data_IF_578298692433
#
_entry.id   IF_578298692433
#
_cell.length_a   1.000
_cell.length_b   1.000
_cell.length_c   1.000
_cell.angle_alpha   90.00
_cell.angle_beta   90.00
_cell.angle_gamma   90.00
#
_symmetry.space_group_name_H-M   'P 1'
#
loop_
_entity.id
_entity.type
_entity.pdbx_description
1 polymer ?
#
# COMPACT_ATOMS: atom_id res chain seq x y z
N UNK A 1 24.92 77.18 10.10
CA UNK A 1 26.10 76.41 11.03
C UNK A 1 26.25 75.79 10.31
N UNK A 2 27.47 74.90 9.57
CA UNK A 2 27.40 73.28 8.93
C UNK A 2 27.90 72.62 10.14
N UNK A 3 26.87 71.57 10.61
CA UNK A 3 26.91 70.62 11.09
C UNK A 3 27.88 69.43 10.57
N UNK A 4 29.18 69.69 11.05
CA UNK A 4 30.52 68.77 10.28
C UNK A 4 30.16 67.74 11.01
N UNK A 5 29.79 66.16 10.83
CA UNK A 5 30.33 65.30 11.53
C UNK A 5 31.85 64.93 11.79
N UNK A 6 31.72 64.76 12.98
CA UNK A 6 32.59 65.04 13.42
C UNK A 6 33.81 62.80 12.50
N UNK A 7 35.09 62.71 12.64
CA UNK A 7 35.36 61.56 11.91
C UNK A 7 34.58 60.13 12.14
N UNK A 8 35.26 60.34 13.36
CA UNK A 8 34.89 59.03 14.19
C UNK A 8 33.22 58.91 14.65
N UNK A 9 32.50 59.53 14.36
CA UNK A 9 31.48 59.51 14.87
C UNK A 9 31.20 59.18 13.79
N UNK A 10 31.29 59.67 11.96
CA UNK A 10 30.92 58.66 11.16
C UNK A 10 30.92 56.89 10.75
N UNK A 11 32.36 57.33 11.37
CA UNK A 11 32.92 56.23 11.05
C UNK A 11 32.68 54.89 12.16
N UNK A 12 32.24 55.38 13.27
CA UNK A 12 31.41 54.59 13.97
C UNK A 12 29.69 54.29 12.87
N UNK A 13 28.91 55.04 12.75
CA UNK A 13 27.71 54.58 11.27
C UNK A 13 28.42 53.99 10.50
N UNK A 14 28.89 54.54 10.05
CA UNK A 14 29.72 53.12 9.38
C UNK A 14 29.62 51.94 9.28
N UNK A 15 30.39 51.35 10.80
CA UNK A 15 30.21 50.10 11.70
C UNK A 15 29.18 49.52 11.22
N UNK A 16 28.21 50.27 12.31
CA UNK A 16 26.84 49.75 12.77
C UNK A 16 26.07 49.66 11.38
N UNK A 17 26.32 50.50 10.22
CA UNK A 17 25.59 50.48 9.14
C UNK A 17 26.03 48.71 8.35
N UNK A 18 27.27 48.71 8.33
CA UNK A 18 27.76 47.67 7.71
C UNK A 18 27.38 46.13 8.59
N UNK A 19 27.86 45.76 10.10
CA UNK A 19 27.03 45.42 10.77
C UNK A 19 25.79 44.72 10.23
N UNK A 20 24.93 45.96 10.57
CA UNK A 20 23.08 45.46 10.07
C UNK A 20 22.97 45.15 9.00
N UNK A 21 23.95 45.72 7.96
CA UNK A 21 23.54 45.19 6.52
C UNK A 21 24.70 43.31 6.84
N UNK A 22 25.28 43.03 7.18
CA UNK A 22 25.97 41.62 7.05
C UNK A 22 24.57 40.43 7.90
N UNK A 23 24.23 40.94 8.66
CA UNK A 23 23.09 40.28 9.91
C UNK A 23 21.74 39.93 8.39
N UNK A 24 21.55 40.91 7.69
CA UNK A 24 20.07 40.74 6.71
C UNK A 24 20.83 40.00 5.49
N UNK A 25 22.03 40.41 5.52
CA UNK A 25 22.50 38.84 4.36
C UNK A 25 22.94 37.54 4.73
N UNK A 26 23.00 37.16 6.13
CA UNK A 26 22.75 36.00 6.33
C UNK A 26 21.54 35.86 6.74
N UNK A 27 20.94 36.44 7.12
CA UNK A 27 18.82 35.94 7.41
C UNK A 27 18.95 35.33 5.79
N UNK A 28 19.42 35.94 5.20
CA UNK A 28 18.35 36.18 3.88
C UNK A 28 18.90 34.74 3.03
N UNK A 29 20.46 34.04 2.92
CA UNK A 29 20.84 32.74 2.84
C UNK A 29 20.58 32.18 3.50
N UNK A 30 20.37 32.12 4.97
CA UNK A 30 19.44 30.68 5.65
C UNK A 30 18.50 30.64 5.54
N UNK A 31 17.41 31.44 5.44
CA UNK A 31 16.19 31.51 4.82
C UNK A 31 16.07 30.92 3.35
N UNK A 32 16.74 31.01 2.32
CA UNK A 32 17.18 30.36 1.00
C UNK A 32 17.52 28.71 1.05
N UNK A 33 18.47 28.46 2.13
CA UNK A 33 18.77 27.20 2.44
C UNK A 33 17.75 26.58 3.43
N UNK A 34 16.98 27.06 4.14
CA UNK A 34 15.78 25.93 4.78
C UNK A 34 14.95 26.01 3.78
N UNK A 35 14.44 26.84 3.01
CA UNK A 35 13.55 26.57 2.01
C UNK A 35 14.34 25.84 0.80
N UNK A 36 15.36 25.46 0.70
CA UNK A 36 15.58 24.48 -0.28
C UNK A 36 15.60 22.65 0.52
N UNK A 37 16.56 22.68 1.75
CA UNK A 37 16.34 21.39 2.42
C UNK A 37 14.63 20.88 2.86
N UNK A 38 13.74 21.94 2.74
CA UNK A 38 12.45 21.66 2.93
C UNK A 38 11.68 21.23 1.63
N UNK A 39 12.26 21.70 0.63
CA UNK A 39 11.78 21.14 -0.44
C UNK A 39 12.26 20.16 -1.13
N UNK A 40 13.26 19.91 -0.92
CA UNK A 40 14.39 18.73 -0.62
C UNK A 40 14.17 17.10 -0.39
N UNK A 41 13.48 17.90 1.43
CA UNK A 41 12.77 17.05 2.26
C UNK A 41 11.33 16.41 1.69
N UNK A 42 10.59 17.58 1.14
CA UNK A 42 9.49 17.07 0.67
C UNK A 42 9.61 16.16 -0.58
N UNK A 43 10.37 16.33 -1.67
CA UNK A 43 10.83 15.39 -2.86
C UNK A 43 11.34 13.86 -2.49
N UNK A 44 11.80 13.89 -1.25
CA UNK A 44 12.39 12.51 -0.80
C UNK A 44 11.31 11.52 0.25
N UNK A 45 10.92 12.32 0.69
CA UNK A 45 9.75 11.91 1.11
C UNK A 45 8.33 10.98 -0.19
N UNK A 46 8.02 12.00 -1.54
CA UNK A 46 7.32 11.81 -2.12
C UNK A 46 7.87 10.22 -2.80
N UNK A 47 9.44 10.40 -2.68
CA UNK A 47 9.72 9.36 -3.87
C UNK A 47 9.69 8.32 -3.29
N UNK A 48 9.95 8.37 -1.48
CA UNK A 48 9.90 7.00 -0.67
C UNK A 48 8.58 6.36 -0.93
N UNK A 49 7.09 7.20 -0.84
CA UNK A 49 6.04 6.99 -0.75
C UNK A 49 5.91 6.04 -2.08
N UNK A 50 6.05 7.23 -3.53
CA UNK A 50 5.84 6.49 -4.71
C UNK A 50 6.55 4.93 -4.90
N UNK A 51 7.79 5.14 -3.77
CA UNK A 51 8.20 3.74 -4.72
C UNK A 51 7.54 2.28 -3.74
N UNK A 52 6.75 2.71 -2.28
CA UNK A 52 6.12 2.00 -1.45
C UNK A 52 5.22 1.53 -2.55
N UNK A 53 4.23 2.79 -2.99
CA UNK A 53 2.89 2.15 -3.49
C UNK A 53 3.39 1.46 -5.06
N UNK A 54 3.99 1.61 -5.80
CA UNK A 54 5.03 0.77 -6.58
C UNK A 54 4.89 -0.94 -6.10
N UNK A 55 5.47 -0.58 -4.90
CA UNK A 55 5.89 -2.16 -4.58
C UNK A 55 4.90 -2.83 -3.73
N UNK A 56 3.67 -2.01 -3.63
CA UNK A 56 2.38 -2.63 -2.78
C UNK A 56 1.74 -2.85 -3.90
N UNK A 57 1.32 -2.40 -5.04
CA UNK A 57 0.56 -2.26 -6.29
C UNK A 57 0.90 -3.76 -6.91
N UNK A 58 2.42 -3.80 -6.98
CA UNK A 58 3.19 -5.44 -7.66
C UNK A 58 2.61 -6.52 -6.26
N UNK A 59 3.02 -6.22 -5.25
CA UNK A 59 2.30 -7.60 -4.32
C UNK A 59 0.83 -7.82 -4.23
N UNK A 60 0.29 -6.96 -4.56
CA UNK A 60 -1.25 -7.14 -4.89
C UNK A 60 -1.67 -7.60 -6.25
N UNK A 61 -0.83 -7.26 -6.85
CA UNK A 61 -0.90 -8.28 -8.41
C UNK A 61 -0.66 -9.31 -8.34
N UNK A 62 0.34 -9.70 -7.61
CA UNK A 62 1.02 -10.83 -7.32
C UNK A 62 0.08 -11.75 -6.45
N UNK A 63 -0.54 -11.53 -5.87
CA UNK A 63 -1.76 -12.07 -4.55
C UNK A 63 -3.09 -12.23 -5.71
N UNK A 64 -3.11 -11.31 -6.23
CA UNK A 64 -4.40 -11.62 -7.54
C UNK A 64 -4.20 -12.80 -8.19
N UNK A 65 -2.65 -12.87 -8.87
CA UNK A 65 -2.56 -13.96 -9.80
C UNK A 65 -2.45 -15.64 -9.14
N UNK A 66 -2.18 -15.57 -7.40
CA UNK A 66 -2.51 -16.43 -6.31
C UNK A 66 -3.63 -16.64 -6.61
N UNK A 67 -4.67 -15.55 -6.62
CA UNK A 67 -5.94 -16.13 -6.43
C UNK A 67 -6.58 -16.77 -7.49
N UNK A 68 -6.04 -16.56 -9.15
CA UNK A 68 -6.99 -17.01 -10.63
C UNK A 68 -6.38 -18.38 -10.28
N UNK A 69 -5.22 -18.79 -9.85
CA UNK A 69 -4.92 -20.27 -9.80
C UNK A 69 -5.90 -21.16 -8.50
N UNK A 70 -6.04 -20.64 -7.60
CA UNK A 70 -7.23 -20.85 -6.17
C UNK A 70 -8.36 -21.32 -7.04
N UNK A 71 -9.07 -20.29 -7.94
CA UNK A 71 -10.41 -20.50 -8.63
C UNK A 71 -10.04 -21.21 -9.69
N UNK A 72 -9.37 -21.29 -10.60
CA UNK A 72 -9.12 -22.38 -11.41
C UNK A 72 -9.12 -24.25 -10.59
N UNK A 73 -8.72 -23.95 -9.80
CA UNK A 73 -8.63 -25.35 -8.77
C UNK A 73 -10.06 -25.92 -8.26
N UNK A 74 -10.93 -24.83 -7.65
CA UNK A 74 -12.43 -24.97 -7.57
C UNK A 74 -13.38 -24.97 -8.80
N UNK A 75 -13.15 -24.72 -9.94
CA UNK A 75 -14.13 -24.60 -10.64
C UNK A 75 -15.09 -25.90 -11.28
N UNK A 76 -14.17 -27.07 -10.66
CA UNK A 76 -14.74 -28.63 -11.13
C UNK A 76 -15.68 -28.87 -9.76
N UNK A 77 -16.43 -28.06 -9.51
CA UNK A 77 -17.51 -27.81 -8.15
C UNK A 77 -18.30 -29.36 -8.78
N UNK A 78 -18.71 -29.98 -9.84
CA UNK A 78 -19.35 -31.16 -10.01
C UNK A 78 -18.54 -32.09 -9.82
N UNK A 79 -17.16 -32.16 -9.89
CA UNK A 79 -16.52 -33.69 -10.19
C UNK A 79 -15.82 -33.74 -8.62
N UNK A 80 -15.87 -32.59 -8.13
CA UNK A 80 -15.29 -32.47 -6.63
C UNK A 80 -16.55 -33.06 -5.79
N UNK A 81 -18.10 -32.70 -6.07
CA UNK A 81 -19.08 -33.40 -5.49
C UNK A 81 -18.66 -34.53 -5.44
N UNK A 82 -18.63 -35.28 -6.39
CA UNK A 82 -18.58 -36.96 -6.79
C UNK A 82 -17.42 -37.26 -5.99
N UNK A 83 -16.10 -36.59 -5.92
CA UNK A 83 -15.26 -37.05 -5.32
C UNK A 83 -14.92 -37.31 -4.12
N UNK A 84 -15.76 -36.12 -3.04
CA UNK A 84 -16.36 -36.08 -2.17
C UNK A 84 -17.25 -36.90 -1.20
N UNK A 85 -18.16 -37.53 -2.31
CA UNK A 85 -19.16 -38.95 -2.00
C UNK A 85 -18.15 -40.03 -2.18
N UNK A 86 -17.29 -40.19 -3.01
CA UNK A 86 -17.16 -41.38 -2.90
C UNK A 86 -16.05 -42.01 -1.48
N UNK A 87 -15.58 -41.14 -0.30
CA UNK A 87 -14.53 -41.58 0.49
C UNK A 87 -15.06 -40.05 1.39
N UNK A 88 -15.37 -40.32 2.45
CA UNK A 88 -15.03 -39.35 3.72
C UNK A 88 -13.35 -39.01 3.68
N UNK A 89 -12.50 -39.76 3.06
CA UNK A 89 -11.14 -39.19 3.41
C UNK A 89 -10.89 -38.58 2.38
N UNK A 90 -11.42 -38.49 1.67
CA UNK A 90 -11.43 -37.43 0.17
C UNK A 90 -10.66 -36.34 0.29
N UNK A 91 -9.94 -35.72 0.15
CA UNK A 91 -9.83 -34.20 0.42
C UNK A 91 -9.04 -33.49 -0.71
N UNK A 92 -9.84 -32.18 -1.25
CA UNK A 92 -8.96 -31.80 -2.30
C UNK A 92 -7.72 -31.10 -2.16
N UNK A 93 -6.90 -31.09 -3.15
CA UNK A 93 -6.08 -30.81 -2.90
C UNK A 93 -5.70 -29.30 -3.11
N UNK A 94 -5.81 -28.60 -2.32
CA UNK A 94 -6.28 -26.84 -2.81
C UNK A 94 -4.58 -25.83 -2.19
N UNK A 95 -3.66 -25.72 -2.78
CA UNK A 95 -2.88 -24.98 -2.35
C UNK A 95 -2.67 -23.32 -2.24
N UNK A 96 -2.58 -22.63 -1.55
CA UNK A 96 -3.24 -21.21 -1.61
C UNK A 96 -1.80 -20.12 -0.26
N UNK A 97 -0.84 -19.45 -1.22
CA UNK A 97 0.10 -18.66 -0.38
C UNK A 97 -0.70 -17.20 -0.48
N UNK A 98 -0.43 -16.16 0.00
CA UNK A 98 -0.15 -15.49 -0.39
C UNK A 98 1.04 -14.07 0.53
N UNK A 99 1.77 -13.19 -0.18
CA UNK A 99 2.77 -12.40 0.35
C UNK A 99 1.97 -10.80 0.99
N UNK A 100 2.48 -10.78 2.08
CA UNK A 100 2.43 -9.29 3.03
C UNK A 100 3.59 -8.49 3.02
N UNK A 101 4.87 -8.83 2.72
CA UNK A 101 5.53 -8.06 3.23
C UNK A 101 5.53 -7.11 3.09
N UNK A 102 5.37 -6.81 1.63
CA UNK A 102 5.73 -4.84 1.85
C UNK A 102 4.33 -4.52 2.42
N UNK A 103 3.25 -4.66 2.50
CA UNK A 103 2.40 -4.44 2.94
C UNK A 103 2.36 -4.27 4.55
N UNK A 104 3.05 -4.80 5.34
CA UNK A 104 3.44 -5.00 6.49
C UNK A 104 4.36 -4.35 6.57
N UNK A 105 5.39 -3.72 5.87
CA UNK A 105 6.73 -3.48 6.07
C UNK A 105 6.64 -1.55 6.38
N UNK A 106 5.66 -1.03 5.94
CA UNK A 106 5.34 0.45 6.36
C UNK A 106 3.72 1.14 5.82
N UNK A 107 3.13 0.57 7.22
CA UNK A 107 1.61 1.24 7.22
C UNK A 107 1.32 2.68 7.43
N UNK A 108 2.61 3.01 8.04
CA UNK A 108 2.12 4.52 8.04
C UNK A 108 2.75 5.54 6.63
N UNK A 109 3.29 4.57 5.78
CA UNK A 109 2.76 5.27 4.00
C UNK A 109 1.99 5.05 3.68
N UNK A 110 0.71 4.50 4.36
CA UNK A 110 -0.97 4.80 4.14
C UNK A 110 -1.32 5.91 4.15
N UNK A 111 -1.35 6.28 5.29
CA UNK A 111 -1.94 7.53 6.27
C UNK A 111 -2.54 8.52 5.33
N UNK A 112 -1.66 8.56 4.01
CA UNK A 112 -1.95 9.87 3.44
C UNK A 112 -2.58 9.12 1.92
N UNK A 113 -2.97 8.27 2.05
CA UNK A 113 -4.36 8.37 1.14
C UNK A 113 -6.02 8.15 1.47
N UNK A 114 -6.22 8.04 0.63
CA UNK A 114 -7.80 8.36 0.67
C UNK A 114 -8.51 6.80 1.74
N UNK A 115 -9.16 7.24 2.39
CA UNK A 115 -9.58 6.47 3.23
C UNK A 115 -9.99 5.20 2.88
N UNK A 116 -11.01 5.02 1.90
CA UNK A 116 -11.31 4.41 1.19
C UNK A 116 -10.14 3.32 0.72
N UNK A 117 -9.03 3.88 -0.07
CA UNK A 117 -7.90 2.67 -0.54
C UNK A 117 -7.71 2.30 0.66
N UNK A 118 -7.23 2.77 1.57
CA UNK A 118 -6.81 2.10 3.22
C UNK A 118 -7.20 1.20 3.40
N UNK A 119 -8.50 1.39 3.48
CA UNK A 119 -9.97 0.52 4.27
C UNK A 119 -9.81 -1.11 3.43
N UNK A 120 -9.46 -0.50 1.76
CA UNK A 120 -9.68 -1.44 0.43
C UNK A 120 -8.44 -2.66 0.47
N UNK A 121 -7.64 -1.72 1.03
CA UNK A 121 -5.98 -2.44 1.32
C UNK A 121 -6.19 -3.53 2.40
N UNK A 122 -5.98 -3.22 3.46
CA UNK A 122 -6.40 -3.51 4.80
C UNK A 122 -7.37 -4.63 4.88
N UNK A 123 -8.74 -4.66 3.96
CA UNK A 123 -10.18 -5.68 4.33
C UNK A 123 -8.96 -6.64 3.31
N UNK A 124 -8.50 -6.35 2.01
CA UNK A 124 -7.80 -7.44 1.25
C UNK A 124 -6.96 -8.43 1.50
N UNK A 125 -5.91 -7.64 2.42
CA UNK A 125 -4.98 -8.73 3.35
C UNK A 125 -5.60 -9.19 4.08
N UNK A 126 -6.94 -8.72 4.72
CA UNK A 126 -7.23 -9.41 5.73
C UNK A 126 -8.54 -10.88 5.75
N UNK A 127 -9.07 -10.31 3.81
CA UNK A 127 -9.63 -11.89 3.13
C UNK A 127 -8.34 -12.97 2.68
N UNK A 128 -7.45 -12.45 2.14
CA UNK A 128 -6.41 -13.50 1.85
C UNK A 128 -5.81 -14.08 3.10
N UNK A 129 -5.65 -13.73 4.29
CA UNK A 129 -5.70 -14.33 5.83
C UNK A 129 -6.66 -15.25 6.07
N UNK A 130 -8.00 -14.43 6.06
CA UNK A 130 -8.82 -15.85 6.26
C UNK A 130 -9.01 -16.94 4.92
N UNK A 131 -8.93 -16.73 4.11
CA UNK A 131 -9.26 -17.47 2.66
C UNK A 131 -7.51 -18.75 2.67
N UNK A 132 -7.22 -18.40 3.88
CA UNK A 132 -5.31 -18.97 4.11
C UNK A 132 -5.84 -19.86 4.94
N UNK A 133 -6.61 -20.01 5.80
CA UNK A 133 -7.25 -20.78 7.05
C UNK A 133 -8.43 -21.60 6.24
N UNK A 134 -9.04 -21.24 5.97
CA UNK A 134 -10.07 -21.94 5.23
C UNK A 134 -9.68 -22.69 3.82
N UNK A 135 -8.59 -22.68 3.54
CA UNK A 135 -8.40 -23.80 2.56
C UNK A 135 -7.05 -24.74 3.52
N UNK A 136 -6.36 -24.05 4.14
CA UNK A 136 -5.61 -25.07 5.50
C UNK A 136 -6.70 -25.68 5.87
N UNK A 137 -8.12 -25.18 6.59
CA UNK A 137 -8.83 -26.03 6.80
C UNK A 137 -9.21 -27.61 6.55
N UNK A 138 -8.93 -27.03 5.32
CA UNK A 138 -9.83 -28.50 4.25
C UNK A 138 -8.47 -29.91 4.64
N UNK A 139 -7.18 -29.22 5.08
CA UNK A 139 -6.31 -30.51 5.16
C UNK A 139 -6.31 -30.63 6.67
N UNK A 140 -7.51 -30.49 7.69
CA UNK A 140 -7.67 -30.29 8.44
C UNK A 140 -8.50 -31.99 8.93
N UNK A 141 -8.11 -32.57 10.22
CA UNK A 141 -9.48 -33.71 10.23
C UNK A 141 -10.72 -34.00 10.44
N UNK A 142 -10.74 -32.01 10.74
CA UNK A 142 -12.64 -31.29 11.02
C UNK A 142 -13.26 -31.78 9.54
N UNK A 143 -12.06 -31.74 8.69
CA UNK A 143 -13.18 -31.48 7.52
C UNK A 143 -13.65 -33.10 7.17
N UNK A 144 -12.81 -34.17 7.53
CA UNK A 144 -13.57 -35.63 7.35
C UNK A 144 -14.95 -35.94 8.42
N UNK A 145 -15.01 -35.01 9.61
CA UNK A 145 -16.13 -35.21 10.64
C UNK A 145 -17.54 -34.72 10.08
N UNK A 146 -17.59 -33.32 9.15
CA UNK A 146 -18.59 -32.66 8.57
C UNK A 146 -19.37 -33.78 7.31
N UNK A 147 -20.56 -33.48 7.18
CA UNK A 147 -21.25 -33.98 6.28
C UNK A 147 -20.94 -33.31 5.26
N UNK A 148 -21.30 -34.34 3.66
CA UNK A 148 -21.02 -34.04 2.34
C UNK A 148 -21.03 -32.94 1.79
N UNK A 149 -22.48 -32.35 2.25
CA UNK A 149 -22.81 -31.27 1.98
C UNK A 149 -22.40 -29.82 2.98
N UNK A 150 -21.85 -30.19 3.83
CA UNK A 150 -21.06 -29.37 4.45
C UNK A 150 -19.70 -29.19 3.64
N UNK A 151 -19.13 -29.95 3.32
CA UNK A 151 -17.48 -30.01 2.77
C UNK A 151 -17.59 -29.60 1.29
N UNK A 152 -18.52 -29.76 0.44
CA UNK A 152 -19.24 -28.95 -0.77
C UNK A 152 -19.71 -27.50 -0.78
N UNK A 153 -19.77 -27.39 0.68
CA UNK A 153 -20.22 -25.77 0.90
C UNK A 153 -19.22 -25.26 0.93
N UNK A 154 -17.90 -25.47 1.61
CA UNK A 154 -16.81 -24.90 2.66
C UNK A 154 -16.01 -24.39 1.11
N UNK A 155 -16.32 -25.39 0.07
CA UNK A 155 -15.16 -25.43 -1.37
C UNK A 155 -16.00 -24.49 -2.00
N UNK A 156 -17.23 -24.31 -1.94
CA UNK A 156 -18.15 -23.30 -2.60
C UNK A 156 -17.45 -21.80 -2.16
N UNK A 157 -17.74 -22.04 -0.50
CA UNK A 157 -17.46 -20.51 0.04
C UNK A 157 -15.62 -19.93 -0.01
N UNK A 158 -15.10 -21.06 -0.05
CA UNK A 158 -13.54 -20.68 -1.13
C UNK A 158 -13.34 -20.29 -1.79
N UNK A 159 -14.39 -20.91 -3.53
CA UNK A 159 -14.44 -20.50 -4.61
C UNK A 159 -14.78 -18.98 -4.66
N UNK A 160 -16.02 -18.58 -3.90
CA UNK A 160 -16.42 -16.75 -4.31
C UNK A 160 -15.92 -16.56 -3.26
N UNK A 161 -15.21 -16.53 -2.03
CA UNK A 161 -14.57 -15.63 -1.56
C UNK A 161 -13.13 -15.20 -2.59
N UNK A 162 -12.77 -16.23 -2.72
CA UNK A 162 -11.40 -15.71 -3.64
C UNK A 162 -11.76 -14.90 -4.49
N UNK A 163 -13.05 -15.12 -5.67
CA UNK A 163 -13.51 -14.49 -6.29
C UNK A 163 -13.63 -12.84 -6.24
N UNK A 164 -14.17 -13.06 -4.87
CA UNK A 164 -14.32 -11.68 -4.06
C UNK A 164 -13.23 -10.46 -4.12
N UNK A 165 -12.06 -11.06 -3.26
CA UNK A 165 -10.94 -11.19 -3.14
C UNK A 165 -10.22 -10.62 -4.72
N UNK A 166 -10.41 -11.27 -5.41
CA UNK A 166 -9.83 -11.23 -6.85
C UNK A 166 -10.14 -9.64 -7.07
N UNK A 167 -11.64 -9.60 -7.41
CA UNK A 167 -12.33 -8.28 -7.62
C UNK A 167 -11.48 -7.14 -7.19
N UNK A 168 -11.75 -7.50 -5.66
CA UNK A 168 -11.17 -6.01 -4.75
C UNK A 168 -9.59 -5.83 -4.99
N UNK A 169 -8.88 -7.18 -5.16
CA UNK A 169 -7.82 -6.72 -5.51
C UNK A 169 -7.42 -5.83 -6.77
N UNK A 170 -7.94 -6.21 -8.05
CA UNK A 170 -7.81 -5.80 -9.58
C UNK A 170 -8.43 -3.97 -9.11
N UNK A 171 -9.03 -4.07 -8.20
CA UNK A 171 -10.30 -2.20 -7.88
C UNK A 171 -8.87 -1.37 -7.50
N UNK A 172 -8.23 -2.14 -5.80
CA UNK A 172 -6.98 -1.30 -5.95
C UNK A 172 -6.08 -0.81 -6.00
N UNK A 173 -5.65 -2.14 -7.62
CA UNK A 173 -4.52 -1.57 -8.45
C UNK A 173 -5.14 -0.66 -8.93
N UNK A 174 -5.76 -0.30 -9.63
CA UNK A 174 -6.67 0.45 -10.35
C UNK A 174 -6.55 1.59 -9.80
N UNK A 175 -6.77 1.90 -8.42
CA UNK A 175 -6.58 2.88 -7.37
C UNK A 175 -5.42 3.44 -7.17
N UNK A 176 -4.75 2.37 -6.99
CA UNK A 176 -2.95 2.98 -6.46
C UNK A 176 -2.51 3.78 -8.01
N UNK A 177 -2.53 2.90 -9.25
CA UNK A 177 -2.08 3.33 -10.49
C UNK A 177 -3.19 4.60 -10.84
N UNK A 178 -4.01 5.44 -10.58
CA UNK A 178 -4.85 6.37 -10.88
C UNK A 178 -3.76 7.67 -9.47
N UNK A 179 -3.29 7.04 -8.06
CA UNK A 179 -2.51 7.60 -7.37
C UNK A 179 -0.93 7.99 -7.90
N UNK A 180 -0.75 6.98 -8.45
CA UNK A 180 0.87 7.08 -9.47
C UNK A 180 1.25 7.63 -9.99
N UNK A 181 -0.07 7.84 -10.86
CA UNK A 181 -0.13 8.73 -12.49
C UNK A 181 -1.92 9.06 -12.88
N UNK A 182 -1.89 10.31 -11.84
CA UNK A 182 -3.01 10.92 -12.60
C UNK A 182 -3.33 11.26 -13.53
N UNK A 183 -2.26 11.71 -14.94
CA UNK A 183 -2.25 11.59 -16.24
C UNK A 183 -3.16 11.19 -17.34
N UNK A 184 -3.43 9.57 -16.26
CA UNK A 184 -3.86 8.84 -17.56
C UNK A 184 -5.92 9.18 -17.24
N UNK A 185 -6.26 9.81 -16.22
CA UNK A 185 -7.32 9.82 -16.54
C UNK A 185 -8.25 10.87 -17.51
N UNK A 186 -7.52 11.55 -18.25
CA UNK A 186 -7.62 12.44 -19.66
C UNK A 186 -7.89 11.88 -21.07
N UNK A 187 -7.12 10.49 -21.09
CA UNK A 187 -7.44 9.70 -22.00
C UNK A 187 -8.43 8.96 -22.49
N UNK A 188 -9.14 8.44 -21.83
CA UNK A 188 -10.83 7.58 -21.89
C UNK A 188 -11.92 8.27 -21.67
#
# INVERSE_FOLDING_TARGET
>A
MPFGLDKDTVAIIVTIVLFFLGILINAHIDRGKRDKEIKDEDEKQRNVRKRYLMALREEIAINVKALDKSISMTQQLDKVEEFLRASKANRPLITYTYFSTVFSSRTDVLQDLDEKIINGIVDFYGKLSELKTDIDGLESKAFEAISDGGRSSCLRCISEESKMAKQQGDDIIRLISLVLDPKNIRAG
#
